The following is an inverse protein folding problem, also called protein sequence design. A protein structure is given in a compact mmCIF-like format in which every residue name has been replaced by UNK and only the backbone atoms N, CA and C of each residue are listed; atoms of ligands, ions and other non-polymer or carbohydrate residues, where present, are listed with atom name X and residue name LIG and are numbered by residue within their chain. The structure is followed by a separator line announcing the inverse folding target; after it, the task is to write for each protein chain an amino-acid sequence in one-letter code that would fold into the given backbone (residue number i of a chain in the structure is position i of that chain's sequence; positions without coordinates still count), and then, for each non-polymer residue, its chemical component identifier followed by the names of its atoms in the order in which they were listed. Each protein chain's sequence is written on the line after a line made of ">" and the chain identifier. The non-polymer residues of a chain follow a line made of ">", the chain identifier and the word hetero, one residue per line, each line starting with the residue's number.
data_IF_744862030974
#
_entry.id   IF_744862030974
#
_cell.length_a   1.000
_cell.length_b   1.000
_cell.length_c   1.000
_cell.angle_alpha   90.00
_cell.angle_beta   90.00
_cell.angle_gamma   90.00
#
_symmetry.space_group_name_H-M   'P 1'
#
loop_
_entity.id
_entity.type
_entity.pdbx_description
1 polymer ?
#
# COMPACT_ATOMS: atom_id res chain seq x y z
N UNK A 1 -19.03 6.06 19.82
CA UNK A 1 -18.48 5.22 18.89
C UNK A 1 -17.88 5.50 17.80
N UNK A 2 -17.60 7.07 17.46
CA UNK A 2 -17.05 7.75 16.63
C UNK A 2 -15.46 7.04 16.71
N UNK A 3 -14.91 7.21 18.21
CA UNK A 3 -13.42 6.97 18.58
C UNK A 3 -13.23 5.28 18.21
N UNK A 4 -14.16 4.65 18.18
CA UNK A 4 -13.72 2.75 17.70
C UNK A 4 -14.08 2.81 16.44
N UNK A 5 -14.77 3.41 15.35
CA UNK A 5 -14.63 3.95 14.35
C UNK A 5 -13.09 4.11 13.67
N UNK A 6 -12.67 5.34 14.41
CA UNK A 6 -11.36 6.12 13.79
C UNK A 6 -10.30 4.90 14.19
N UNK A 7 -10.07 4.28 15.52
CA UNK A 7 -9.22 3.36 15.53
C UNK A 7 -9.17 2.15 14.49
N UNK A 8 -10.67 1.48 14.07
CA UNK A 8 -10.51 0.76 13.42
C UNK A 8 -10.36 0.79 12.22
N UNK A 9 -10.45 1.94 11.54
CA UNK A 9 -9.77 2.97 10.71
C UNK A 9 -8.25 2.85 10.00
N UNK A 10 -7.82 3.26 11.21
CA UNK A 10 -6.56 3.07 11.73
C UNK A 10 -6.09 2.05 11.81
N UNK A 11 -6.59 0.95 12.37
CA UNK A 11 -5.85 -0.45 12.44
C UNK A 11 -6.26 -1.27 10.75
N UNK A 12 -7.52 -0.72 10.05
CA UNK A 12 -7.53 -1.45 8.51
C UNK A 12 -6.18 -0.72 7.96
N UNK A 13 -6.57 0.72 7.87
CA UNK A 13 -5.06 1.30 7.55
C UNK A 13 -3.57 0.71 7.60
N UNK A 14 -3.49 0.38 8.82
CA UNK A 14 -2.23 -0.26 9.07
C UNK A 14 -1.91 -1.53 9.02
N UNK A 15 -2.88 -2.87 8.53
CA UNK A 15 -3.01 -4.09 7.89
C UNK A 15 -3.14 -3.51 6.29
N UNK A 16 -3.44 -2.46 5.79
CA UNK A 16 -3.24 -2.82 4.39
C UNK A 16 -1.94 -2.19 3.87
N UNK A 17 -1.18 -1.49 5.00
CA UNK A 17 0.02 -0.84 4.52
C UNK A 17 1.23 -2.18 5.09
N UNK A 18 1.12 -3.11 6.07
CA UNK A 18 1.85 -4.12 6.21
C UNK A 18 0.93 -5.56 5.34
N UNK A 19 -0.08 -5.45 5.13
CA UNK A 19 -0.08 -6.11 4.01
C UNK A 19 0.55 -6.52 2.18
N UNK A 20 0.85 -4.86 2.16
CA UNK A 20 1.51 -4.52 0.77
C UNK A 20 2.84 -4.69 1.48
N UNK A 21 3.60 -4.44 2.10
CA UNK A 21 5.06 -4.46 2.50
C UNK A 21 5.42 -6.08 2.46
N UNK A 22 5.16 -7.09 3.19
CA UNK A 22 4.81 -8.06 3.32
C UNK A 22 4.53 -9.31 2.18
N UNK A 23 3.63 -8.75 1.68
CA UNK A 23 3.17 -9.28 0.29
C UNK A 23 4.75 -8.97 -1.13
N UNK A 24 4.71 -7.90 -1.13
CA UNK A 24 5.83 -8.00 -2.33
C UNK A 24 7.09 -8.76 -2.40
N UNK A 25 7.43 -9.83 -1.74
CA UNK A 25 8.09 -10.81 -2.01
C UNK A 25 7.47 -12.17 -2.54
N UNK A 26 6.18 -11.73 -2.51
CA UNK A 26 5.30 -12.96 -3.52
C UNK A 26 5.00 -12.67 -4.69
N UNK A 27 5.71 -11.36 -5.41
CA UNK A 27 5.79 -10.98 -6.43
C UNK A 27 6.64 -11.55 -7.01
N UNK A 28 7.70 -11.85 -6.83
CA UNK A 28 9.08 -12.45 -7.09
C UNK A 28 9.23 -13.68 -6.81
N UNK A 29 8.34 -14.39 -5.85
CA UNK A 29 8.04 -15.80 -5.50
C UNK A 29 7.55 -16.85 -7.07
N UNK A 30 8.08 -17.62 -7.67
CA UNK A 30 7.23 -18.32 -8.52
C UNK A 30 6.35 -19.39 -8.02
N UNK A 31 6.58 -19.63 -6.99
CA UNK A 31 5.92 -21.13 -6.74
C UNK A 31 4.08 -20.70 -6.28
N UNK A 32 3.69 -19.79 -6.52
CA UNK A 32 2.20 -19.12 -6.46
C UNK A 32 1.53 -17.96 -7.18
N UNK A 33 1.41 -18.97 -8.67
CA UNK A 33 0.64 -17.80 -9.21
C UNK A 33 -0.87 -17.01 -9.09
N UNK A 34 -1.34 -17.97 -8.22
CA UNK A 34 -2.88 -17.37 -8.37
C UNK A 34 -2.73 -16.22 -7.32
N UNK A 35 -2.28 -16.84 -6.37
CA UNK A 35 -1.97 -15.52 -5.14
C UNK A 35 -0.99 -14.38 -5.54
N UNK A 36 -0.13 -15.14 -6.20
CA UNK A 36 0.33 -13.70 -7.15
C UNK A 36 0.09 -12.68 -7.82
N UNK A 37 -1.42 -13.30 -8.38
CA UNK A 37 -2.46 -12.47 -9.01
C UNK A 37 -3.45 -11.66 -8.43
N UNK A 38 -3.72 -12.16 -7.15
CA UNK A 38 -4.77 -11.76 -6.31
C UNK A 38 -4.13 -10.59 -5.58
N UNK A 39 -3.21 -10.60 -5.34
CA UNK A 39 -1.73 -9.80 -4.44
C UNK A 39 -1.22 -8.42 -5.90
N UNK A 40 -0.96 -8.83 -7.19
CA UNK A 40 -0.88 -7.95 -7.74
C UNK A 40 -2.12 -6.89 -8.32
N UNK A 41 -3.21 -7.40 -7.97
CA UNK A 41 -4.51 -6.65 -8.84
C UNK A 41 -4.88 -5.76 -7.00
N UNK A 42 -4.88 -6.46 -5.66
CA UNK A 42 -4.56 -5.76 -4.42
C UNK A 42 -3.70 -4.48 -4.34
N UNK A 43 -2.31 -5.10 -4.84
CA UNK A 43 -1.64 -3.62 -4.64
C UNK A 43 -1.57 -2.66 -5.45
N UNK A 44 -2.00 -3.11 -6.85
CA UNK A 44 -2.18 -1.89 -7.56
C UNK A 44 -3.63 -1.19 -7.73
N UNK A 45 -4.93 -1.87 -6.74
CA UNK A 45 -5.85 -1.42 -6.52
C UNK A 45 -5.14 0.02 -5.54
N UNK A 46 -4.60 -0.52 -4.57
CA UNK A 46 -4.07 0.65 -3.46
C UNK A 46 -3.24 0.99 -3.27
N UNK A 47 -2.12 0.91 -4.26
CA UNK A 47 -1.71 1.99 -5.04
C UNK A 47 -2.01 3.18 -5.63
N UNK A 48 -3.08 3.13 -7.02
CA UNK A 48 -3.91 3.66 -7.60
C UNK A 48 -4.92 4.46 -6.60
N UNK A 49 -5.57 4.07 -5.37
CA UNK A 49 -6.55 4.52 -4.77
C UNK A 49 -5.42 5.59 -3.45
N UNK A 50 -4.37 5.18 -3.27
CA UNK A 50 -3.50 5.91 -2.31
C UNK A 50 -3.22 7.01 -3.42
N UNK A 51 -2.88 6.88 -4.79
CA UNK A 51 -2.22 8.13 -5.26
C UNK A 51 -3.31 8.76 -5.73
N UNK A 52 -4.65 8.34 -6.04
CA UNK A 52 -5.68 9.73 -6.31
C UNK A 52 -6.29 10.31 -5.28
N UNK A 53 -6.21 9.61 -3.69
CA UNK A 53 -6.70 10.33 -2.46
C UNK A 53 -5.19 11.51 -2.58
N UNK A 54 -4.22 11.51 -2.49
CA UNK A 54 -3.02 12.12 -2.44
C UNK A 54 -3.29 13.39 -3.50
N UNK A 55 -4.07 13.35 -4.85
CA UNK A 55 -3.69 13.99 -5.54
C UNK A 55 -5.38 14.86 -5.47
N UNK A 56 -6.07 14.45 -4.90
CA UNK A 56 -7.24 14.95 -4.53
C UNK A 56 -7.58 15.77 -3.24
N UNK A 57 -7.03 14.67 -2.02
CA UNK A 57 -6.90 15.42 -0.77
C UNK A 57 -5.46 16.53 -0.31
N UNK A 58 -4.40 15.71 -1.01
CA UNK A 58 -3.32 16.08 -0.24
C UNK A 58 -2.95 15.17 1.02
N UNK A 59 -3.53 14.08 1.13
CA UNK A 59 -3.20 12.74 1.95
C UNK A 59 -3.79 11.52 1.74
N UNK A 60 -3.61 10.57 2.47
CA UNK A 60 -4.45 9.28 1.89
C UNK A 60 -5.56 9.31 2.62
N UNK A 61 -7.12 8.94 1.72
CA UNK A 61 -8.04 8.74 2.13
C UNK A 61 -8.35 8.24 3.59
N UNK A 62 -7.77 6.40 3.85
CA UNK A 62 -8.05 6.57 4.96
C UNK A 62 -7.82 7.00 6.27
N UNK A 63 -6.32 8.05 5.98
CA UNK A 63 -5.84 9.38 7.01
C UNK A 63 -7.01 10.17 6.73
N UNK A 64 -7.49 10.86 6.11
CA UNK A 64 -8.56 11.59 6.11
C UNK A 64 -10.17 11.51 6.95
N UNK A 65 -10.67 10.00 6.45
CA UNK A 65 -11.35 9.12 6.83
C UNK A 65 -11.49 9.18 8.89
N UNK A 66 -10.04 8.73 8.90
CA UNK A 66 -9.81 8.78 10.60
C UNK A 66 -9.64 10.29 11.01
N UNK A 67 -9.35 11.46 10.53
CA UNK A 67 -9.18 12.34 11.12
C UNK A 67 -10.72 12.64 10.95
N UNK A 68 -11.99 13.14 10.20
CA UNK A 68 -13.22 12.91 9.94
C UNK A 68 -13.55 12.43 11.07
N UNK A 69 -13.58 10.86 11.67
CA UNK A 69 -13.82 10.25 12.96
C UNK A 69 -13.57 10.73 14.11
N UNK A 70 -12.71 11.08 14.12
CA UNK A 70 -11.83 12.09 15.31
C UNK A 70 -12.40 13.38 16.15
N UNK A 71 -12.76 13.52 14.72
CA UNK A 71 -13.42 15.20 14.60
C UNK A 71 -14.61 15.23 15.67
N UNK A 72 -15.66 14.35 15.01
CA UNK A 72 -16.85 13.82 15.50
C UNK A 72 -16.67 13.39 17.00
N UNK A 73 -15.76 12.96 17.33
CA UNK A 73 -15.38 11.91 19.01
C UNK A 73 -15.39 12.79 20.31
N UNK A 74 -15.94 12.89 21.31
CA UNK A 74 -15.75 13.43 22.57
C UNK A 74 -14.40 13.81 22.86
N UNK A 75 -12.95 12.54 22.25
CA UNK A 75 -11.80 12.80 22.60
C UNK A 75 -11.18 13.47 21.26
N UNK A 76 -10.65 14.65 21.46
CA UNK A 76 -10.50 14.91 20.65
C UNK A 76 -8.63 15.02 20.26
N UNK A 77 -8.27 14.04 19.59
CA UNK A 77 -6.90 13.86 19.39
C UNK A 77 -6.19 14.84 18.61
N UNK A 78 -5.80 15.70 18.96
CA UNK A 78 -5.36 16.91 19.01
C UNK A 78 -3.82 17.00 17.83
N UNK A 79 -3.52 15.73 17.39
CA UNK A 79 -2.44 15.70 16.68
C UNK A 79 -2.76 16.04 14.93
N UNK A 80 -2.21 17.09 14.46
CA UNK A 80 -2.03 17.05 13.16
C UNK A 80 -1.19 15.98 12.10
N UNK A 81 -0.58 15.57 12.71
CA UNK A 81 0.54 13.94 12.36
C UNK A 81 -0.09 13.14 11.70
N UNK A 82 0.68 13.04 10.25
CA UNK A 82 0.36 11.26 9.73
C UNK A 82 0.13 10.25 10.48
N UNK A 83 -1.14 9.67 10.13
CA UNK A 83 -0.90 8.28 10.94
C UNK A 83 0.44 7.33 10.84
N UNK A 84 1.57 7.32 9.87
CA UNK A 84 2.38 6.16 9.53
C UNK A 84 3.54 7.30 10.93
N UNK A 85 3.26 8.65 11.23
CA UNK A 85 4.13 9.77 12.09
C UNK A 85 3.89 9.02 13.27
N UNK A 86 2.41 9.30 13.42
CA UNK A 86 1.68 8.42 14.92
C UNK A 86 2.24 6.93 15.61
N UNK A 87 2.46 6.15 14.29
CA UNK A 87 2.40 4.81 14.39
C UNK A 87 3.94 4.50 14.55
N UNK A 88 4.55 5.08 14.35
CA UNK A 88 5.95 5.36 14.26
C UNK A 88 6.05 5.99 15.58
N UNK A 89 6.08 6.64 16.03
CA UNK A 89 6.31 7.65 17.34
C UNK A 89 5.79 6.83 18.46
N UNK A 90 4.41 5.69 18.28
CA UNK A 90 4.06 4.34 18.64
C UNK A 90 4.46 3.15 19.17
N UNK A 91 5.10 2.93 17.94
CA UNK A 91 6.20 1.57 17.83
C UNK A 91 7.52 2.09 17.92
N UNK A 92 7.58 2.67 17.35
CA UNK A 92 9.65 2.70 17.60
C UNK A 92 10.40 4.29 18.03
N UNK A 93 9.07 5.06 19.18
CA UNK A 93 9.86 6.29 19.54
C UNK A 93 10.18 7.34 18.64
N UNK A 94 9.74 7.07 16.94
CA UNK A 94 10.74 7.96 16.23
C UNK A 94 9.68 8.73 15.56
N UNK A 95 9.61 10.02 15.03
CA UNK A 95 9.31 11.10 14.92
C UNK A 95 10.09 11.10 12.71
N UNK A 96 9.88 9.81 11.76
CA UNK A 96 10.03 10.05 11.00
C UNK A 96 9.91 11.43 9.80
N UNK A 97 10.62 11.89 9.18
CA UNK A 97 10.40 13.13 8.17
C UNK A 97 9.43 12.93 7.36
N UNK A 98 8.55 14.01 6.94
CA UNK A 98 7.69 13.48 5.99
C UNK A 98 8.49 12.96 4.06
N UNK A 99 9.61 13.58 4.01
CA UNK A 99 10.25 13.63 3.31
C UNK A 99 10.55 12.03 3.17
N UNK A 100 11.00 11.10 3.81
CA UNK A 100 11.35 9.90 4.32
C UNK A 100 10.66 9.20 3.75
N UNK A 101 9.26 9.31 4.58
CA UNK A 101 8.04 8.57 4.28
C UNK A 101 7.53 9.08 2.75
N UNK A 102 7.39 10.27 1.78
CA UNK A 102 7.35 10.40 0.35
C UNK A 102 8.59 8.91 -0.13
N UNK A 103 9.80 9.50 0.00
CA UNK A 103 10.92 8.52 -0.61
C UNK A 103 10.16 6.93 -0.59
N UNK A 104 10.09 6.59 0.92
CA UNK A 104 10.00 4.95 1.01
C UNK A 104 8.54 5.19 0.11
N UNK A 105 7.57 5.59 0.09
CA UNK A 105 6.47 5.23 -0.61
C UNK A 105 6.93 5.09 -1.94
N UNK A 106 7.70 6.01 -2.91
CA UNK A 106 8.04 6.11 -3.83
C UNK A 106 8.51 5.02 -4.88
N UNK A 107 9.60 4.53 -3.38
CA UNK A 107 10.45 3.25 -3.72
C UNK A 107 9.78 2.34 -3.92
N UNK A 108 8.74 1.82 -3.14
CA UNK A 108 7.50 0.91 -2.48
C UNK A 108 6.91 0.49 -3.80
N UNK A 109 6.33 2.01 -4.74
CA UNK A 109 5.39 2.31 -5.60
C UNK A 109 6.36 1.41 -6.55
N UNK A 110 7.48 2.14 -6.92
CA UNK A 110 8.43 1.77 -7.89
C UNK A 110 8.88 0.45 -8.03
N UNK A 111 9.13 -0.43 -6.65
CA UNK A 111 9.30 -1.96 -6.67
C UNK A 111 7.88 -2.50 -6.64
N UNK A 112 7.04 -2.39 -6.65
CA UNK A 112 5.70 -2.88 -7.27
C UNK A 112 5.40 -3.04 -8.39
N UNK A 113 5.47 -1.72 -9.26
CA UNK A 113 5.19 -1.78 -10.61
C UNK A 113 6.49 -2.54 -11.28
N UNK A 114 7.73 -2.66 -10.65
CA UNK A 114 8.41 -3.49 -11.80
C UNK A 114 8.53 -5.18 -10.88
N UNK A 115 8.02 -5.56 -9.85
CA UNK A 115 7.49 -6.68 -9.78
C UNK A 115 6.62 -6.96 -10.70
N UNK A 116 5.42 -6.10 -10.67
CA UNK A 116 4.10 -6.67 -11.48
C UNK A 116 4.66 -6.56 -13.32
N UNK A 117 5.60 -5.71 -13.88
CA UNK A 117 6.11 -5.82 -15.12
C UNK A 117 6.80 -6.80 -15.78
N UNK A 118 7.85 -7.44 -14.80
CA UNK A 118 8.53 -8.72 -14.79
C UNK A 118 8.05 -10.01 -14.80
N UNK A 119 6.48 -9.36 -13.69
CA UNK A 119 5.49 -10.98 -13.90
C UNK A 119 5.00 -10.66 -14.86
N UNK A 120 4.82 -10.41 -15.38
CA UNK A 120 3.53 -9.86 -16.95
C UNK A 120 4.68 -10.47 -17.97
N UNK A 121 6.09 -9.87 -18.15
CA UNK A 121 6.89 -10.39 -19.19
C UNK A 121 7.60 -11.88 -19.10
N UNK A 122 7.43 -12.52 -17.73
CA UNK A 122 7.99 -13.96 -17.60
C UNK A 122 6.71 -14.84 -18.09
N UNK A 123 5.45 -14.16 -17.70
CA UNK A 123 4.13 -14.97 -18.54
C UNK A 123 4.00 -15.47 -19.90
N UNK A 124 4.38 -14.10 -20.47
CA UNK A 124 4.12 -13.68 -21.93
C UNK A 124 5.07 -14.90 -22.68
N UNK A 125 6.46 -15.05 -21.75
CA UNK A 125 7.44 -16.18 -22.13
C UNK A 125 7.61 -17.27 -22.51
N UNK A 126 6.54 -17.54 -21.59
CA UNK A 126 5.91 -19.17 -21.42
C UNK A 126 4.70 -19.77 -22.44
N UNK A 127 3.99 -18.75 -22.44
CA UNK A 127 3.01 -18.90 -23.66
C UNK A 127 3.23 -18.62 -24.87
N UNK A 128 4.74 -18.32 -25.61
CA UNK A 128 5.10 -18.21 -26.59
C UNK A 128 5.68 -19.81 -27.17
N UNK A 129 4.48 -20.54 -27.76
CA UNK A 129 5.23 -21.78 -28.74
C UNK A 129 6.61 -21.62 -29.44
N UNK A 130 7.66 -23.01 -29.16
CA UNK A 130 8.13 -23.07 -29.74
C UNK A 130 8.29 -22.83 -31.07
N UNK A 131 8.44 -21.73 -32.16
CA UNK A 131 8.80 -21.61 -33.73
C UNK A 131 9.21 -22.88 -33.77
N UNK A 132 8.58 -23.74 -34.46
CA UNK A 132 8.50 -25.40 -34.99
C UNK A 132 9.15 -24.26 -36.70
N UNK A 133 10.38 -24.38 -36.57
CA UNK A 133 11.18 -24.19 -37.73
C UNK A 133 11.29 -25.59 -38.33
N UNK A 134 9.83 -25.58 -39.31
CA UNK A 134 9.95 -27.19 -40.09
C UNK A 134 9.78 -26.22 -41.53
N UNK A 135 11.44 -26.46 -42.01
CA UNK A 135 11.98 -26.20 -43.50
C UNK A 135 11.62 -27.47 -44.35
#
# INVERSE_FOLDING_TARGET
>A
MWSALGVAVDLVHALAMASWLLGLPLLFVRRWPRARLWYALYAAAFIVLSQASMLLMGECFLTSLTRWCWAHGPMHAASNDWFTVRLARAVFGMAPSRRIISWLSEALVLATAAGVIVSVVRARRRTRPPVSLTA
#
